data_IF_048706440015
#
_entry.id   IF_048706440015
#
_cell.length_a   1.000
_cell.length_b   1.000
_cell.length_c   1.000
_cell.angle_alpha   90.00
_cell.angle_beta   90.00
_cell.angle_gamma   90.00
#
_symmetry.space_group_name_H-M   'P 1'
#
loop_
_entity.id
_entity.type
_entity.pdbx_description
1 polymer ?
#
# COMPACT_ATOMS: atom_id res chain seq x y z
N UNK A 1 11.47 3.96 14.45
CA UNK A 1 10.10 4.02 13.56
C UNK A 1 10.10 3.13 12.65
N UNK A 2 9.16 1.75 12.34
CA UNK A 2 9.16 1.27 11.38
C UNK A 2 9.21 2.21 10.09
N UNK A 3 10.09 1.47 8.94
CA UNK A 3 9.92 1.85 7.92
C UNK A 3 8.75 1.97 7.07
N UNK A 4 7.81 1.41 7.39
CA UNK A 4 6.48 0.86 6.32
C UNK A 4 5.28 -0.03 7.59
N UNK A 5 4.64 0.21 7.56
CA UNK A 5 3.53 -0.12 8.60
C UNK A 5 2.19 -1.12 7.40
N UNK A 6 2.04 -2.01 7.35
CA UNK A 6 0.85 -2.66 6.90
C UNK A 6 -0.48 -2.92 7.93
N UNK A 7 -0.96 -2.75 7.32
CA UNK A 7 -2.52 -2.87 8.29
C UNK A 7 -3.67 -3.19 7.99
N UNK A 8 -4.50 -4.50 8.57
CA UNK A 8 -5.66 -4.63 8.09
C UNK A 8 -6.70 -4.39 9.31
N UNK A 9 -7.81 -3.50 8.38
CA UNK A 9 -9.38 -3.36 9.08
C UNK A 9 -10.27 -3.89 8.45
N UNK A 10 -10.75 -4.64 8.16
CA UNK A 10 -12.05 -5.77 8.28
C UNK A 10 -12.76 -4.70 7.90
N UNK A 11 -13.03 -4.03 8.75
CA UNK A 11 -14.92 -2.88 9.06
C UNK A 11 -14.95 -2.17 7.81
N UNK A 12 -13.28 -1.66 7.43
CA UNK A 12 -13.19 -1.48 5.99
C UNK A 12 -13.35 -1.55 4.58
N UNK A 13 -13.35 -3.05 5.26
CA UNK A 13 -13.09 -4.51 3.75
C UNK A 13 -14.54 -3.52 2.62
N UNK A 14 -15.44 -3.33 2.73
CA UNK A 14 -16.85 -3.43 1.90
C UNK A 14 -16.64 -1.90 1.36
N UNK A 15 -15.82 -0.87 2.08
CA UNK A 15 -15.91 0.73 1.74
C UNK A 15 -14.90 1.13 1.03
N UNK A 16 -13.72 0.83 1.69
CA UNK A 16 -11.96 1.10 1.16
C UNK A 16 -11.16 0.07 0.75
N UNK A 17 -11.49 -0.93 1.68
CA UNK A 17 -10.45 -1.83 1.32
C UNK A 17 -9.93 -2.27 2.63
N UNK A 18 -9.60 -3.95 2.59
CA UNK A 18 -9.61 -4.23 3.98
C UNK A 18 -7.85 -4.06 4.64
N UNK A 19 -6.85 -3.91 3.32
CA UNK A 19 -5.29 -4.06 3.20
C UNK A 19 -5.28 -2.00 3.15
N UNK A 20 -4.10 -1.87 4.06
CA UNK A 20 -3.16 -0.59 3.87
C UNK A 20 -1.97 -0.59 4.27
N UNK A 21 -0.85 -0.03 3.25
CA UNK A 21 0.32 0.07 3.52
C UNK A 21 0.79 1.76 3.97
N UNK A 22 1.19 2.02 5.54
CA UNK A 22 1.69 3.06 5.57
C UNK A 22 3.07 3.37 6.01
N UNK A 23 3.63 4.69 5.35
CA UNK A 23 5.65 4.96 5.76
C UNK A 23 5.52 5.76 6.53
N UNK A 24 6.60 5.42 7.26
CA UNK A 24 7.09 6.34 8.40
C UNK A 24 7.01 7.35 9.06
N UNK A 25 6.43 8.22 7.82
CA UNK A 25 5.54 9.49 8.22
C UNK A 25 4.42 9.53 8.60
N UNK A 26 3.39 8.16 8.49
CA UNK A 26 2.07 7.83 8.52
C UNK A 26 1.07 8.43 7.05
N UNK A 27 1.96 8.72 6.19
CA UNK A 27 1.76 8.47 5.19
C UNK A 27 0.85 7.21 4.37
N UNK A 28 -0.20 7.32 3.98
CA UNK A 28 -0.26 5.92 2.92
C UNK A 28 -0.01 5.97 1.61
N UNK A 29 0.78 5.21 1.51
CA UNK A 29 1.35 4.75 0.19
C UNK A 29 -0.03 4.01 -0.77
N UNK A 30 -0.50 3.01 -0.28
CA UNK A 30 -1.61 2.39 -1.03
C UNK A 30 -2.90 1.83 -0.11
N UNK A 31 -4.24 1.36 -0.67
CA UNK A 31 -5.42 1.03 0.50
C UNK A 31 -6.04 0.43 -0.92
N UNK A 32 -6.27 -1.15 -0.45
CA UNK A 32 -7.20 -2.00 -1.42
C UNK A 32 -7.64 -3.28 -0.71
N UNK A 33 -8.77 -3.95 -1.66
CA UNK A 33 -9.14 -5.22 -0.75
C UNK A 33 -8.16 -6.28 -1.12
N UNK A 34 -7.04 -6.11 -1.52
CA UNK A 34 -6.03 -7.55 -1.89
C UNK A 34 -4.63 -7.02 -1.38
N UNK A 35 -4.49 -8.10 -0.74
CA UNK A 35 -2.78 -7.77 -0.20
C UNK A 35 -2.06 -7.65 -0.72
N UNK A 36 -2.18 -8.69 -1.66
CA UNK A 36 -1.04 -8.99 -2.70
C UNK A 36 -0.96 -7.49 -4.06
N UNK A 37 -1.90 -6.62 -4.36
CA UNK A 37 -2.12 -5.88 -4.80
C UNK A 37 -1.78 -4.59 -3.46
N UNK A 38 -1.83 -4.66 -2.72
CA UNK A 38 -1.24 -3.42 -1.92
C UNK A 38 -0.09 -3.51 -1.45
N UNK A 39 0.65 -5.04 -1.75
CA UNK A 39 2.38 -4.67 -1.59
C UNK A 39 2.82 -4.86 -2.89
N UNK A 40 2.12 -4.54 -3.96
CA UNK A 40 3.40 -4.15 -5.11
C UNK A 40 3.67 -2.75 -4.99
N UNK A 41 3.22 -1.75 -4.37
CA UNK A 41 4.31 -0.43 -3.42
C UNK A 41 5.67 -0.88 -3.10
N UNK A 42 5.99 -2.05 -3.19
CA UNK A 42 7.56 -2.47 -3.26
C UNK A 42 8.05 -3.33 -4.48
N UNK A 43 7.19 -3.30 -5.27
CA UNK A 43 7.64 -3.55 -6.42
C UNK A 43 8.11 -2.59 -7.33
N UNK A 44 9.40 -2.64 -7.74
CA UNK A 44 10.44 -1.65 -8.76
C UNK A 44 9.41 -1.94 -10.31
N UNK A 45 8.57 -1.14 -10.53
CA UNK A 45 8.08 -1.08 -12.01
C UNK A 45 9.18 -0.21 -12.64
N UNK A 46 9.96 -0.08 -13.89
CA UNK A 46 10.70 0.11 -14.79
C UNK A 46 9.79 0.86 -14.93
N UNK A 47 10.42 2.17 -15.41
CA UNK A 47 9.05 3.54 -16.30
C UNK A 47 10.68 3.67 -17.57
N UNK A 48 10.23 3.56 -18.70
CA UNK A 48 10.59 4.04 -19.88
C UNK A 48 11.28 5.60 -19.69
N UNK A 49 12.10 6.41 -19.97
CA UNK A 49 12.48 7.65 -19.87
C UNK A 49 12.74 7.57 -21.14
N UNK A 50 12.47 8.95 -22.05
CA UNK A 50 12.73 9.43 -23.16
C UNK A 50 14.03 10.46 -23.02
N UNK A 51 15.49 9.98 -23.35
CA UNK A 51 16.38 10.55 -23.74
C UNK A 51 16.55 12.44 -23.97
#
# INVERSE_FOLDING_TARGET
>A
VPLFQIVKDPKLARRQGAFVVIAAGGRILKRGQELGRVLGVFDRTLKLVEA
#
